data_IF_632575970946
#
_entry.id   IF_632575970946
#
_cell.length_a   1.000
_cell.length_b   1.000
_cell.length_c   1.000
_cell.angle_alpha   90.00
_cell.angle_beta   90.00
_cell.angle_gamma   90.00
#
_symmetry.space_group_name_H-M   'P 1'
#
loop_
_entity.id
_entity.type
_entity.pdbx_description
1 polymer ?
#
# COMPACT_ATOMS: atom_id res chain seq x y z
N UNK A 1 -47.18 65.82 38.37
CA UNK A 1 -47.25 64.53 39.16
C UNK A 1 -45.52 64.77 38.31
N UNK A 2 -44.57 64.45 39.42
CA UNK A 2 -43.96 63.24 39.85
C UNK A 2 -43.61 62.34 38.51
N UNK A 3 -42.06 62.02 38.81
CA UNK A 3 -40.99 61.63 39.83
C UNK A 3 -40.06 61.39 39.34
N UNK A 4 -38.76 61.38 40.20
CA UNK A 4 -37.82 61.01 39.78
C UNK A 4 -36.45 60.50 38.77
N UNK A 5 -35.51 60.08 38.77
CA UNK A 5 -34.16 60.12 39.42
C UNK A 5 -32.69 60.37 38.50
N UNK A 6 -31.87 60.73 38.95
CA UNK A 6 -30.50 60.01 39.33
C UNK A 6 -29.57 61.03 38.91
N UNK A 7 -28.39 61.72 40.17
CA UNK A 7 -27.71 61.75 40.56
C UNK A 7 -26.05 60.42 40.01
N UNK A 8 -25.59 61.08 39.52
CA UNK A 8 -24.13 60.39 39.55
C UNK A 8 -23.13 61.04 39.81
N UNK A 9 -22.48 60.85 41.02
CA UNK A 9 -21.77 61.32 41.83
C UNK A 9 -19.79 61.27 41.19
N UNK A 10 -19.24 62.74 41.17
CA UNK A 10 -17.93 62.48 40.68
C UNK A 10 -17.19 61.51 41.84
N UNK A 11 -15.92 60.84 40.58
CA UNK A 11 -15.28 59.74 41.74
C UNK A 11 -14.21 60.58 42.59
N UNK A 12 -14.34 60.10 43.83
CA UNK A 12 -13.24 60.87 44.77
C UNK A 12 -11.81 60.28 44.35
N UNK A 13 -11.00 60.37 43.87
CA UNK A 13 -9.24 60.13 43.59
C UNK A 13 -8.89 59.54 45.15
N UNK A 14 -8.86 58.25 45.49
CA UNK A 14 -8.04 58.01 46.56
C UNK A 14 -6.93 58.04 46.13
N UNK A 15 -6.03 59.33 47.08
CA UNK A 15 -4.53 59.42 47.20
C UNK A 15 -4.08 58.79 47.73
N UNK A 16 -3.13 57.65 47.10
CA UNK A 16 -2.41 56.41 48.00
C UNK A 16 -1.03 57.13 48.17
N UNK A 17 -0.94 57.00 49.63
CA UNK A 17 0.19 58.14 50.05
C UNK A 17 1.27 57.04 50.01
N UNK A 18 2.59 57.35 48.76
CA UNK A 18 3.15 56.44 48.54
C UNK A 18 4.05 56.02 49.92
N UNK A 19 4.69 56.59 50.93
CA UNK A 19 5.14 55.90 51.77
C UNK A 19 4.99 54.66 52.81
N UNK A 20 3.77 54.60 52.78
CA UNK A 20 2.91 53.36 53.55
C UNK A 20 3.04 52.35 52.42
N UNK A 21 3.00 52.32 51.33
CA UNK A 21 2.81 50.90 50.20
C UNK A 21 4.12 50.36 50.24
N UNK A 22 5.30 51.06 50.00
CA UNK A 22 6.63 50.35 49.64
C UNK A 22 7.00 49.82 51.20
N UNK A 23 6.39 50.50 52.38
CA UNK A 23 6.53 49.86 53.59
C UNK A 23 6.01 48.57 53.25
N UNK A 24 4.70 48.41 53.45
CA UNK A 24 3.84 47.03 53.13
C UNK A 24 4.58 46.20 52.02
N UNK A 25 4.53 46.56 50.40
CA UNK A 25 5.41 46.18 49.68
C UNK A 25 6.09 45.05 50.43
N UNK A 26 7.42 46.24 50.78
CA UNK A 26 8.58 45.30 51.52
C UNK A 26 8.20 43.92 52.58
N UNK A 27 7.47 43.97 53.44
CA UNK A 27 6.95 43.71 54.45
C UNK A 27 6.56 42.30 53.73
N UNK A 28 5.69 42.48 52.64
CA UNK A 28 5.10 41.23 51.35
C UNK A 28 6.06 39.99 50.82
N UNK A 29 6.93 41.07 50.77
CA UNK A 29 8.49 40.22 49.91
C UNK A 29 9.34 39.98 51.05
N UNK A 30 9.56 40.18 52.33
CA UNK A 30 10.40 40.09 53.26
C UNK A 30 9.28 38.40 53.72
N UNK A 31 8.08 38.56 54.06
CA UNK A 31 7.21 37.54 54.45
C UNK A 31 7.34 36.36 53.35
N UNK A 32 7.15 36.79 52.35
CA UNK A 32 7.15 35.40 51.07
C UNK A 32 8.62 34.80 50.82
N UNK A 33 9.37 35.69 51.05
CA UNK A 33 11.18 35.63 50.88
C UNK A 33 11.51 34.37 52.12
N UNK A 34 10.98 34.75 53.48
CA UNK A 34 10.92 33.80 54.73
C UNK A 34 10.30 32.59 54.54
N UNK A 35 8.91 32.48 53.97
CA UNK A 35 7.87 31.50 53.50
C UNK A 35 8.50 30.63 52.51
N UNK A 36 9.10 31.12 51.51
CA UNK A 36 9.67 30.54 50.63
C UNK A 36 11.17 29.72 50.84
N UNK A 37 11.95 30.59 51.32
CA UNK A 37 13.00 30.20 52.21
C UNK A 37 13.02 28.81 53.51
N UNK A 38 11.97 28.83 54.07
CA UNK A 38 11.20 28.02 54.62
C UNK A 38 10.65 26.97 54.75
N UNK A 39 10.23 26.72 53.58
CA UNK A 39 9.51 25.71 52.30
C UNK A 39 10.69 24.85 51.67
N UNK A 40 11.36 25.56 50.59
CA UNK A 40 12.57 25.19 49.98
C UNK A 40 13.93 24.70 50.87
N UNK A 41 14.02 25.28 51.76
CA UNK A 41 15.22 25.21 52.78
C UNK A 41 15.04 23.89 54.20
N UNK A 42 13.52 24.04 54.41
CA UNK A 42 13.41 22.73 55.54
C UNK A 42 12.57 21.11 54.64
N UNK A 43 12.37 21.49 53.13
CA UNK A 43 12.29 20.24 52.26
C UNK A 43 13.91 19.73 51.26
N UNK A 44 14.75 20.38 51.86
CA UNK A 44 16.39 19.85 51.32
C UNK A 44 16.67 18.57 51.80
N UNK A 45 15.97 18.18 53.71
CA UNK A 45 15.90 16.78 53.97
C UNK A 45 15.22 15.95 53.18
N UNK A 46 13.74 16.15 52.66
CA UNK A 46 12.81 15.92 51.93
C UNK A 46 13.78 15.13 50.62
N UNK A 47 14.59 15.83 49.93
CA UNK A 47 15.19 15.70 48.61
C UNK A 47 15.75 14.52 49.10
N UNK A 48 16.28 13.57 50.73
CA UNK A 48 17.11 12.83 50.85
C UNK A 48 16.33 11.26 50.37
N UNK A 49 15.23 11.57 51.04
CA UNK A 49 13.69 10.76 50.80
C UNK A 49 13.28 10.77 49.20
N UNK A 50 13.28 11.79 48.75
CA UNK A 50 12.44 11.61 47.16
C UNK A 50 13.91 11.04 46.21
N UNK A 51 14.94 11.28 47.01
CA UNK A 51 16.23 10.97 45.65
C UNK A 51 16.48 9.64 45.44
N UNK A 52 15.74 8.30 46.69
CA UNK A 52 15.79 7.19 46.40
C UNK A 52 14.62 7.05 45.24
N UNK A 53 13.40 7.56 45.46
CA UNK A 53 12.65 7.27 44.71
C UNK A 53 12.89 7.57 42.97
N UNK A 54 13.12 9.25 43.25
CA UNK A 54 13.82 9.49 41.06
C UNK A 54 14.61 8.01 40.75
N UNK A 55 15.38 7.91 41.97
CA UNK A 55 16.76 6.72 41.81
C UNK A 55 16.22 5.66 40.80
N UNK A 56 15.50 5.26 41.90
CA UNK A 56 14.32 3.94 41.33
C UNK A 56 13.47 4.17 39.93
N UNK A 57 13.31 5.31 40.26
CA UNK A 57 12.60 5.64 39.02
C UNK A 57 13.22 5.63 37.85
N UNK A 58 14.27 6.70 37.73
CA UNK A 58 15.25 6.41 36.37
C UNK A 58 15.93 5.25 36.33
N UNK A 59 16.28 4.41 37.23
CA UNK A 59 16.24 2.72 36.91
C UNK A 59 15.77 1.85 36.36
N UNK A 60 14.27 2.09 36.53
CA UNK A 60 13.12 1.16 35.91
C UNK A 60 12.87 1.90 34.72
N UNK A 61 13.06 3.35 34.30
CA UNK A 61 13.01 3.65 33.03
C UNK A 61 14.27 2.77 31.98
N UNK A 62 15.79 2.90 32.81
CA UNK A 62 16.68 2.48 32.17
C UNK A 62 16.50 1.50 31.81
N UNK A 63 15.74 0.28 32.73
CA UNK A 63 15.51 -1.12 31.81
C UNK A 63 14.06 -1.10 31.03
N UNK A 64 13.48 -0.26 31.24
CA UNK A 64 11.99 -0.31 30.24
C UNK A 64 12.47 0.14 28.85
N UNK A 65 13.82 0.79 28.81
CA UNK A 65 14.30 1.44 27.49
C UNK A 65 15.31 -0.05 26.96
N UNK A 66 16.05 -0.27 28.01
CA UNK A 66 16.74 -1.38 27.56
C UNK A 66 15.93 -2.71 26.95
N UNK A 67 14.26 -3.24 27.74
CA UNK A 67 14.04 -4.03 27.15
C UNK A 67 13.37 -3.99 25.79
N UNK A 68 12.93 -2.39 25.57
CA UNK A 68 12.31 -1.96 24.10
C UNK A 68 13.24 -2.34 23.10
N UNK A 69 14.82 -1.63 23.33
CA UNK A 69 15.50 -1.63 22.71
C UNK A 69 15.75 -3.37 22.09
N UNK A 70 15.77 -4.08 23.59
CA UNK A 70 16.16 -5.27 22.96
C UNK A 70 14.96 -5.88 22.14
N UNK A 71 14.03 -5.91 22.50
CA UNK A 71 12.38 -6.02 21.61
C UNK A 71 12.74 -5.57 20.05
N UNK A 72 13.52 -4.55 20.15
CA UNK A 72 13.37 -4.11 18.42
C UNK A 72 14.42 -4.26 18.15
N UNK A 73 15.55 -4.68 18.21
CA UNK A 73 16.61 -5.55 17.64
C UNK A 73 16.11 -7.24 17.26
N UNK A 74 15.40 -7.37 18.48
CA UNK A 74 14.89 -9.22 18.24
C UNK A 74 13.80 -9.40 17.49
N UNK A 75 12.82 -8.43 16.97
CA UNK A 75 11.43 -8.84 16.52
C UNK A 75 12.14 -7.68 15.27
N UNK A 76 12.80 -7.47 14.98
CA UNK A 76 13.19 -6.49 13.52
C UNK A 76 12.72 -7.46 12.35
N UNK A 77 13.00 -8.34 12.26
CA UNK A 77 12.56 -9.11 11.07
C UNK A 77 11.34 -9.61 11.10
N UNK A 78 10.62 -9.21 12.02
CA UNK A 78 8.49 -8.72 12.23
C UNK A 78 8.08 -7.95 11.49
N UNK A 79 9.17 -6.66 11.30
CA UNK A 79 8.55 -5.59 10.81
C UNK A 79 9.14 -5.10 9.89
N UNK A 80 10.44 -5.89 9.45
CA UNK A 80 10.47 -5.42 7.87
C UNK A 80 10.70 -6.29 7.32
N UNK A 81 9.83 -5.79 6.20
CA UNK A 81 9.56 -6.48 4.51
C UNK A 81 10.83 -6.32 3.68
N UNK A 82 10.98 -7.32 2.68
CA UNK A 82 12.16 -7.44 1.98
C UNK A 82 11.87 -6.86 0.71
N UNK A 83 12.19 -5.24 0.15
CA UNK A 83 11.59 -4.68 -0.80
C UNK A 83 12.68 -5.34 -2.02
N UNK A 84 12.14 -5.17 -2.94
CA UNK A 84 12.84 -4.94 -4.38
C UNK A 84 13.62 -3.82 -4.62
N UNK A 85 14.96 -4.21 -5.07
CA UNK A 85 15.67 -3.10 -4.80
C UNK A 85 15.64 -2.87 -6.45
N UNK A 86 14.98 -1.63 -6.59
CA UNK A 86 15.48 -1.11 -8.49
C UNK A 86 16.40 -1.60 -9.43
N UNK A 87 16.48 -2.03 -10.27
CA UNK A 87 17.65 -2.53 -11.58
C UNK A 87 18.54 -4.48 -10.87
N UNK A 88 19.17 -4.18 -11.47
CA UNK A 88 20.19 -5.09 -11.75
C UNK A 88 19.78 -6.85 -12.93
N UNK A 89 20.73 -6.76 -13.16
CA UNK A 89 20.49 -7.99 -14.52
C UNK A 89 20.26 -9.24 -14.26
N UNK A 90 19.24 -10.04 -14.88
CA UNK A 90 18.76 -11.66 -14.12
C UNK A 90 19.30 -12.39 -15.49
N UNK A 91 19.56 -13.68 -15.20
CA UNK A 91 20.71 -14.30 -15.81
C UNK A 91 20.05 -15.84 -15.84
N UNK A 92 19.27 -15.85 -16.68
CA UNK A 92 19.08 -17.83 -16.61
C UNK A 92 19.63 -18.66 -17.73
N UNK A 93 19.84 -19.64 -17.66
CA UNK A 93 20.04 -20.60 -18.68
C UNK A 93 19.33 -21.51 -19.03
N UNK A 94 18.79 -21.31 -20.35
CA UNK A 94 18.03 -22.18 -20.68
C UNK A 94 18.30 -23.15 -22.27
N UNK A 95 17.50 -23.99 -21.52
CA UNK A 95 18.19 -25.24 -22.55
C UNK A 95 17.08 -25.63 -23.80
N UNK A 96 18.05 -25.04 -25.22
CA UNK A 96 18.04 -25.87 -27.00
C UNK A 96 18.15 -23.75 -27.38
N UNK A 97 17.57 -24.22 -28.96
CA UNK A 97 18.15 -22.86 -29.98
C UNK A 97 16.87 -21.92 -29.01
N UNK A 98 17.02 -20.74 -29.66
CA UNK A 98 15.95 -19.81 -30.12
C UNK A 98 15.74 -19.58 -31.35
N UNK A 99 15.13 -20.04 -32.32
CA UNK A 99 15.03 -19.86 -33.42
C UNK A 99 13.69 -18.67 -33.90
N UNK A 100 13.07 -18.68 -33.10
CA UNK A 100 11.58 -17.89 -33.53
C UNK A 100 11.12 -17.42 -31.80
N UNK A 101 10.54 -15.92 -32.10
CA UNK A 101 10.29 -15.43 -31.03
C UNK A 101 8.59 -15.09 -30.97
N UNK A 102 7.84 -15.58 -32.23
CA UNK A 102 6.63 -15.96 -32.39
C UNK A 102 6.36 -17.12 -31.55
N UNK A 103 5.44 -16.55 -30.82
CA UNK A 103 4.40 -17.52 -29.61
C UNK A 103 3.89 -18.58 -30.24
N UNK A 104 3.27 -18.11 -31.73
CA UNK A 104 2.62 -19.35 -32.25
C UNK A 104 3.65 -20.17 -32.56
N UNK A 105 4.60 -20.05 -32.80
CA UNK A 105 5.56 -21.38 -33.22
C UNK A 105 7.03 -21.74 -32.02
N UNK A 106 6.27 -21.22 -30.86
CA UNK A 106 7.18 -21.71 -30.11
C UNK A 106 7.29 -22.87 -29.48
N UNK A 107 8.33 -23.63 -29.68
CA UNK A 107 8.58 -25.10 -29.00
C UNK A 107 9.44 -25.30 -28.39
N UNK A 108 10.45 -24.48 -28.38
CA UNK A 108 11.80 -25.53 -27.76
C UNK A 108 11.54 -24.52 -26.24
N UNK A 109 11.97 -24.79 -25.20
CA UNK A 109 12.04 -24.45 -23.82
C UNK A 109 12.42 -22.97 -23.86
N UNK A 110 13.62 -23.25 -25.20
CA UNK A 110 14.01 -21.73 -24.97
C UNK A 110 13.27 -20.53 -25.30
N UNK A 111 12.64 -20.80 -26.25
CA UNK A 111 11.30 -19.84 -26.81
C UNK A 111 10.33 -19.80 -26.69
N UNK A 112 9.49 -20.75 -25.88
CA UNK A 112 8.87 -20.54 -24.60
C UNK A 112 9.11 -19.54 -23.81
N UNK A 113 9.72 -19.34 -22.91
CA UNK A 113 10.88 -18.70 -21.58
C UNK A 113 10.80 -17.44 -22.69
N UNK A 114 11.40 -17.16 -23.61
CA UNK A 114 11.47 -15.81 -24.46
C UNK A 114 9.85 -15.27 -24.83
N UNK A 115 8.97 -16.08 -24.90
CA UNK A 115 7.86 -15.71 -25.35
C UNK A 115 6.84 -15.14 -23.72
N UNK A 116 6.95 -15.82 -22.61
CA UNK A 116 6.59 -15.54 -21.79
C UNK A 116 7.18 -13.86 -21.14
N UNK A 117 8.20 -13.81 -21.26
CA UNK A 117 8.75 -12.16 -21.19
C UNK A 117 8.25 -11.05 -22.27
N UNK A 118 8.13 -11.55 -23.45
CA UNK A 118 7.26 -10.34 -24.61
C UNK A 118 5.90 -10.35 -24.83
N UNK A 119 4.88 -11.61 -24.31
CA UNK A 119 4.07 -11.78 -24.68
C UNK A 119 3.00 -12.15 -23.50
N UNK A 120 2.08 -11.51 -23.33
CA UNK A 120 0.76 -12.44 -22.15
C UNK A 120 -0.04 -12.87 -22.59
N UNK A 121 -0.87 -14.03 -22.04
CA UNK A 121 -2.10 -14.84 -22.00
C UNK A 121 -3.31 -13.91 -21.31
N UNK A 122 -4.24 -14.65 -22.10
CA UNK A 122 -5.38 -14.17 -21.90
C UNK A 122 -5.63 -14.56 -20.14
N UNK A 123 -5.28 -15.46 -19.65
CA UNK A 123 -5.63 -15.63 -18.44
C UNK A 123 -3.62 -16.78 -17.94
N UNK A 124 -3.88 -16.87 -16.59
CA UNK A 124 -2.65 -17.66 -16.14
C UNK A 124 -3.04 -18.33 -15.11
N UNK A 125 -1.69 -19.19 -14.72
CA UNK A 125 -2.05 -19.40 -13.31
C UNK A 125 -1.46 -18.77 -12.36
N UNK A 126 -1.81 -19.26 -11.14
CA UNK A 126 -1.36 -18.01 -10.00
C UNK A 126 0.05 -19.01 -9.08
N UNK A 127 0.26 -18.81 -7.69
CA UNK A 127 1.24 -19.67 -7.35
C UNK A 127 0.76 -20.64 -6.39
N UNK A 128 -0.92 -20.54 -6.62
CA UNK A 128 -1.55 -21.90 -5.97
C UNK A 128 -1.99 -22.52 -7.08
N UNK A 129 -1.85 -22.35 -8.54
CA UNK A 129 -2.01 -23.33 -9.30
C UNK A 129 -3.38 -23.36 -9.78
N UNK A 130 -3.89 -21.74 -9.17
CA UNK A 130 -5.16 -21.67 -9.57
C UNK A 130 -5.76 -20.71 -10.35
N UNK A 131 -6.33 -20.83 -11.79
CA UNK A 131 -7.06 -19.81 -12.96
C UNK A 131 -6.99 -18.79 -12.63
N UNK A 132 -5.84 -17.91 -13.12
CA UNK A 132 -6.75 -16.27 -12.95
C UNK A 132 -6.52 -15.61 -14.41
N UNK A 133 -6.99 -14.39 -14.47
CA UNK A 133 -6.80 -13.21 -15.47
C UNK A 133 -5.14 -13.11 -15.49
N UNK A 134 -4.72 -13.07 -16.62
CA UNK A 134 -3.33 -11.94 -16.95
C UNK A 134 -4.04 -10.34 -17.87
N UNK A 135 -3.83 -11.21 -19.37
CA UNK A 135 -5.08 -10.07 -20.00
C UNK A 135 -6.47 -9.68 -19.66
N UNK A 136 -7.16 -11.00 -19.16
CA UNK A 136 -8.21 -10.72 -18.93
C UNK A 136 -9.00 -10.21 -17.64
N UNK A 137 -9.64 -9.10 -17.59
CA UNK A 137 -10.27 -8.39 -16.32
C UNK A 137 -10.92 -9.80 -15.61
N UNK A 138 -11.96 -10.49 -16.35
CA UNK A 138 -12.36 -11.84 -16.03
C UNK A 138 -13.04 -13.12 -17.01
N UNK A 139 -13.36 -13.57 -16.70
CA UNK A 139 -13.94 -14.50 -18.01
C UNK A 139 -15.42 -15.26 -17.23
N UNK A 140 -16.02 -15.82 -18.18
CA UNK A 140 -17.42 -16.57 -17.25
C UNK A 140 -17.52 -17.57 -18.31
N UNK A 141 -17.85 -18.71 -17.77
CA UNK A 141 -18.31 -19.90 -18.34
C UNK A 141 -20.14 -19.93 -18.76
N UNK A 142 -20.41 -20.04 -19.66
CA UNK A 142 -21.88 -19.97 -20.33
C UNK A 142 -22.23 -21.40 -20.84
N UNK A 143 -23.57 -21.39 -21.18
CA UNK A 143 -24.20 -22.49 -21.86
C UNK A 143 -23.66 -24.12 -21.57
N UNK A 144 -23.35 -24.29 -20.49
CA UNK A 144 -23.00 -25.84 -20.04
C UNK A 144 -21.27 -25.81 -20.66
N UNK A 145 -20.46 -25.20 -20.68
CA UNK A 145 -19.01 -25.12 -20.75
C UNK A 145 -18.84 -25.01 -22.37
N UNK A 146 -19.70 -24.54 -22.90
CA UNK A 146 -19.76 -24.35 -24.62
C UNK A 146 -19.34 -23.23 -25.24
N UNK A 147 -19.23 -21.92 -24.41
CA UNK A 147 -19.19 -20.50 -24.27
C UNK A 147 -18.11 -20.28 -23.33
N UNK A 148 -17.10 -19.38 -23.71
CA UNK A 148 -16.32 -18.90 -22.94
C UNK A 148 -16.59 -16.66 -23.28
N UNK A 149 -17.10 -16.07 -22.61
CA UNK A 149 -16.82 -14.61 -22.48
C UNK A 149 -15.81 -13.86 -21.65
N UNK A 150 -14.97 -13.53 -22.71
CA UNK A 150 -13.78 -13.18 -21.93
C UNK A 150 -13.44 -11.28 -22.06
N UNK A 151 -13.52 -10.62 -20.96
CA UNK A 151 -13.25 -9.25 -20.61
C UNK A 151 -12.03 -8.69 -20.83
N UNK A 152 -11.56 -8.61 -21.40
CA UNK A 152 -10.12 -7.14 -21.51
C UNK A 152 -9.82 -6.57 -20.37
N UNK A 153 -8.62 -6.69 -19.89
CA UNK A 153 -8.54 -5.10 -18.97
C UNK A 153 -8.72 -3.85 -19.43
N UNK A 154 -8.91 -2.91 -19.05
CA UNK A 154 -9.02 -1.88 -19.58
C UNK A 154 -7.62 -0.43 -20.33
N UNK A 155 -6.96 -0.79 -19.60
CA UNK A 155 -5.49 -0.60 -19.25
C UNK A 155 -4.37 -1.20 -20.01
N UNK A 156 -4.58 -2.00 -20.54
CA UNK A 156 -3.39 -3.11 -21.70
C UNK A 156 -3.08 -2.06 -22.88
N UNK A 157 -1.72 -1.83 -23.02
CA UNK A 157 -1.10 -1.67 -24.37
C UNK A 157 0.10 -2.15 -24.53
N UNK A 158 0.12 -2.46 -25.97
CA UNK A 158 1.56 -3.09 -26.57
C UNK A 158 3.01 -1.86 -26.38
N UNK A 159 3.61 -2.61 -26.42
CA UNK A 159 4.89 -2.21 -26.57
C UNK A 159 5.11 -0.44 -27.33
N UNK A 160 4.40 -0.89 -28.67
CA UNK A 160 4.10 0.81 -29.21
C UNK A 160 3.24 1.54 -28.75
N UNK A 161 2.99 1.21 -27.38
CA UNK A 161 1.85 2.54 -26.36
C UNK A 161 0.23 2.37 -27.75
N UNK A 162 0.33 1.21 -28.25
CA UNK A 162 -1.30 1.05 -28.79
C UNK A 162 -1.62 0.57 -27.71
N UNK A 163 -3.26 0.93 -27.48
CA UNK A 163 -4.35 -0.41 -26.84
C UNK A 163 -4.04 -1.51 -27.30
N UNK A 164 -4.20 -2.42 -26.41
CA UNK A 164 -4.72 -4.34 -26.62
C UNK A 164 -5.95 -4.09 -27.02
N UNK A 165 -7.02 -4.56 -28.09
CA UNK A 165 -8.41 -4.95 -28.31
C UNK A 165 -9.00 -6.06 -28.72
N UNK A 166 -10.10 -6.40 -28.54
CA UNK A 166 -10.46 -8.06 -28.84
C UNK A 166 -10.50 -8.14 -30.46
N UNK A 167 -9.91 -7.27 -31.35
CA UNK A 167 -9.34 -7.36 -32.92
C UNK A 167 -8.14 -8.22 -32.53
N UNK A 168 -7.30 -7.92 -31.47
CA UNK A 168 -5.58 -8.26 -31.63
C UNK A 168 -5.98 -10.20 -30.94
N UNK A 169 -7.31 -10.10 -30.22
CA UNK A 169 -7.39 -11.75 -30.08
C UNK A 169 -8.08 -12.32 -31.16
N UNK A 170 -8.78 -11.54 -32.04
CA UNK A 170 -9.95 -12.32 -32.85
C UNK A 170 -8.43 -12.85 -33.95
N UNK A 171 -8.05 -11.70 -34.32
CA UNK A 171 -6.77 -12.06 -35.53
C UNK A 171 -5.59 -13.01 -34.74
N UNK A 172 -5.13 -13.17 -33.51
CA UNK A 172 -4.68 -14.43 -33.20
C UNK A 172 -4.72 -15.89 -33.63
N UNK A 173 -6.41 -15.46 -32.89
CA UNK A 173 -7.25 -16.85 -33.11
C UNK A 173 -7.32 -17.34 -34.71
N UNK A 174 -7.37 -16.36 -35.59
CA UNK A 174 -7.87 -16.29 -36.86
C UNK A 174 -6.67 -16.83 -37.55
N UNK A 175 -5.25 -16.64 -36.89
CA UNK A 175 -3.86 -16.92 -37.26
C UNK A 175 -4.14 -18.45 -37.14
N UNK A 176 -4.13 -19.38 -35.58
CA UNK A 176 -3.69 -19.90 -35.48
C UNK A 176 -5.29 -20.96 -35.92
N UNK A 177 -5.87 -20.42 -36.94
CA UNK A 177 -6.88 -21.72 -37.40
C UNK A 177 -6.45 -21.62 -38.99
N UNK A 178 -5.57 -20.68 -39.40
CA UNK A 178 -5.36 -20.79 -41.16
C UNK A 178 -4.35 -21.55 -41.26
N UNK A 179 -4.97 -22.81 -42.11
CA UNK A 179 -3.51 -23.19 -42.39
C UNK A 179 -2.42 -23.68 -42.83
N UNK A 180 -2.76 -22.33 -43.86
CA UNK A 180 -1.68 -21.77 -44.88
C UNK A 180 -0.57 -21.21 -43.30
N UNK A 181 -1.02 -21.07 -42.56
CA UNK A 181 -0.09 -20.39 -41.74
C UNK A 181 0.62 -21.94 -40.54
N UNK A 182 0.93 -22.76 -40.83
CA UNK A 182 1.13 -24.14 -40.44
C UNK A 182 1.38 -24.13 -39.50
N UNK A 183 0.60 -23.36 -38.08
CA UNK A 183 1.06 -23.74 -36.86
C UNK A 183 1.05 -24.60 -36.02
N UNK A 184 1.99 -25.32 -35.24
CA UNK A 184 1.96 -26.48 -34.68
C UNK A 184 0.61 -26.42 -33.42
N UNK A 185 0.07 -26.16 -32.93
CA UNK A 185 -0.89 -25.86 -32.32
C UNK A 185 -2.07 -25.57 -33.27
N UNK A 186 -2.46 -25.07 -34.21
CA UNK A 186 -3.17 -24.63 -34.96
C UNK A 186 -4.82 -25.62 -35.32
N UNK A 187 -4.39 -27.19 -35.08
CA UNK A 187 -5.54 -28.08 -35.49
C UNK A 187 -6.26 -28.10 -34.13
N UNK A 188 -5.99 -28.03 -33.15
CA UNK A 188 -6.77 -27.54 -31.80
C UNK A 188 -8.04 -26.26 -31.26
N UNK A 189 -7.89 -25.49 -32.65
CA UNK A 189 -8.48 -24.04 -32.41
C UNK A 189 -9.26 -23.88 -33.82
N UNK A 190 -9.51 -25.06 -34.89
CA UNK A 190 -10.07 -24.80 -35.87
C UNK A 190 -11.28 -24.89 -36.36
N UNK A 191 -12.15 -25.98 -35.11
CA UNK A 191 -13.42 -25.74 -34.25
C UNK A 191 -14.39 -24.47 -33.67
N UNK A 192 -12.87 -24.02 -33.43
CA UNK A 192 -13.32 -22.37 -32.22
C UNK A 192 -13.90 -21.58 -32.65
N UNK A 193 -15.27 -20.99 -32.47
CA UNK A 193 -15.34 -20.12 -33.35
C UNK A 193 -14.75 -18.84 -32.02
N UNK A 194 -14.68 -17.42 -32.57
CA UNK A 194 -14.39 -16.31 -31.89
C UNK A 194 -15.23 -15.29 -32.50
N UNK A 195 -16.13 -14.62 -31.70
CA UNK A 195 -16.37 -13.50 -32.03
C UNK A 195 -15.91 -12.09 -31.07
N UNK A 196 -15.95 -10.83 -31.75
CA UNK A 196 -15.97 -9.92 -30.88
C UNK A 196 -17.39 -9.28 -30.56
N UNK A 197 -17.43 -8.98 -29.14
CA UNK A 197 -18.58 -8.81 -28.65
C UNK A 197 -18.56 -7.24 -28.96
N UNK A 198 -17.37 -6.22 -28.22
CA UNK A 198 -17.16 -5.23 -27.87
C UNK A 198 -15.38 -5.10 -28.06
N UNK A 199 -14.69 -3.80 -28.28
CA UNK A 199 -13.34 -3.54 -28.41
C UNK A 199 -12.91 -4.63 -27.16
N UNK A 200 -13.59 -4.93 -26.03
CA UNK A 200 -12.81 -5.45 -24.69
C UNK A 200 -13.63 -6.61 -24.32
N UNK A 201 -14.45 -7.33 -24.99
CA UNK A 201 -15.16 -8.58 -24.98
C UNK A 201 -15.09 -9.57 -25.93
N UNK A 202 -14.91 -10.87 -25.84
CA UNK A 202 -14.72 -11.49 -26.51
C UNK A 202 -15.79 -12.74 -26.50
N UNK A 203 -16.33 -13.32 -27.43
CA UNK A 203 -16.71 -14.88 -26.92
C UNK A 203 -16.89 -16.14 -27.67
N UNK A 204 -15.40 -16.55 -27.10
CA UNK A 204 -15.33 -17.98 -27.53
C UNK A 204 -16.35 -19.53 -27.55
N UNK A 205 -16.47 -19.71 -28.47
CA UNK A 205 -17.72 -21.14 -29.12
C UNK A 205 -17.09 -21.99 -29.47
N UNK A 206 -17.18 -23.21 -28.51
CA UNK A 206 -16.91 -24.53 -29.05
C UNK A 206 -17.54 -25.61 -29.54
N UNK A 207 -17.29 -26.40 -30.29
CA UNK A 207 -18.30 -27.37 -31.13
C UNK A 207 -18.93 -27.89 -29.65
N UNK A 208 -18.15 -28.66 -28.83
CA UNK A 208 -18.40 -29.50 -27.44
C UNK A 208 -17.48 -28.84 -26.54
N UNK A 209 -18.56 -29.41 -25.07
CA UNK A 209 -17.65 -28.89 -23.71
C UNK A 209 -16.56 -29.82 -24.03
N UNK A 210 -15.30 -28.98 -23.53
CA UNK A 210 -13.88 -29.27 -23.26
C UNK A 210 -12.80 -28.71 -22.52
N UNK A 211 -13.20 -29.87 -21.30
CA UNK A 211 -12.74 -29.36 -19.96
C UNK A 211 -11.20 -29.10 -19.97
N UNK A 212 -10.07 -29.08 -21.34
CA UNK A 212 -9.17 -28.52 -20.87
C UNK A 212 -9.24 -26.60 -21.40
N UNK A 213 -10.19 -26.59 -22.02
CA UNK A 213 -10.53 -25.14 -22.55
C UNK A 213 -10.80 -24.62 -20.99
N UNK A 214 -10.43 -23.15 -20.90
CA UNK A 214 -10.31 -23.03 -19.48
C UNK A 214 -11.39 -23.07 -18.52
#
# INVERSE_FOLDING_TARGET
>A
MADSEKKWNKFQRLSVRPGKFSQRAKRAEDASMKHARKFIVERAHSAREVRRHIAIWLLGMGVLIAIATAQFFLYQSSYTATAGVGGGTYAEGVKGSVETLNPLYAVTPGEQAASRLMFSSLLTYDTTGSLRGDLAENYSVLDEGKRYRVKLQPTVLWHDKKRLTADDVVFTVGLLKNPAANIPTGTSWSDVEVKKVDDRTIDFTLPATYAPFP
#
